data_IF_780002436282
#
_entry.id   IF_780002436282
#
_cell.length_a   1.000
_cell.length_b   1.000
_cell.length_c   1.000
_cell.angle_alpha   90.00
_cell.angle_beta   90.00
_cell.angle_gamma   90.00
#
_symmetry.space_group_name_H-M   'P 1'
#
loop_
_entity.id
_entity.type
_entity.pdbx_description
1 polymer ?
#
# COMPACT_ATOMS: atom_id res chain seq x y z
N UNK A 1 9.14 40.64 74.55
CA UNK A 1 9.49 40.82 73.14
C UNK A 1 8.79 39.63 72.44
N UNK A 2 8.31 40.17 71.79
CA UNK A 2 7.39 39.54 70.26
C UNK A 2 6.59 40.54 69.50
N UNK A 3 7.20 40.98 68.61
CA UNK A 3 6.21 41.56 67.19
C UNK A 3 6.30 40.35 66.44
N UNK A 4 4.82 40.58 65.95
CA UNK A 4 4.27 40.26 64.82
C UNK A 4 3.20 41.05 63.74
N UNK A 5 4.32 41.43 62.86
CA UNK A 5 3.67 42.19 62.38
C UNK A 5 3.06 40.84 60.44
N UNK A 6 1.94 41.52 60.32
CA UNK A 6 0.80 41.02 59.52
C UNK A 6 1.55 41.14 58.20
N UNK A 7 1.14 39.91 57.51
CA UNK A 7 1.24 40.04 56.11
C UNK A 7 -0.20 40.75 55.47
N UNK A 8 -0.22 41.46 54.58
CA UNK A 8 -1.16 42.20 53.79
C UNK A 8 -0.79 40.72 52.46
N UNK A 9 -2.26 40.35 52.11
CA UNK A 9 -2.70 39.92 50.91
C UNK A 9 -3.28 41.13 50.11
N UNK A 10 -1.91 41.11 48.99
CA UNK A 10 -2.45 41.82 47.74
C UNK A 10 -3.11 40.72 46.94
N UNK A 11 -4.82 41.35 46.75
CA UNK A 11 -5.43 40.60 45.76
C UNK A 11 -4.96 40.74 44.13
N UNK A 12 -4.82 40.03 43.89
CA UNK A 12 -4.32 40.49 42.33
C UNK A 12 -5.84 39.90 41.38
N UNK A 13 -6.09 40.90 41.18
CA UNK A 13 -7.07 40.68 39.76
C UNK A 13 -6.45 39.97 38.74
N UNK A 14 -7.27 38.83 39.13
CA UNK A 14 -7.14 38.10 37.30
C UNK A 14 -8.47 37.80 37.30
N UNK A 15 -8.87 38.23 36.01
CA UNK A 15 -9.87 37.81 35.32
C UNK A 15 -10.41 36.42 35.31
N UNK A 16 -11.20 35.70 35.55
CA UNK A 16 -11.46 34.25 35.76
C UNK A 16 -11.36 33.91 33.86
N UNK A 17 -10.84 32.96 33.80
CA UNK A 17 -10.95 32.03 32.46
C UNK A 17 -12.05 32.72 31.84
N UNK A 18 -12.56 32.86 30.91
CA UNK A 18 -13.89 32.59 30.11
C UNK A 18 -14.48 31.07 29.83
N UNK A 19 -15.65 31.34 30.48
CA UNK A 19 -15.90 29.69 30.06
C UNK A 19 -16.76 29.47 28.48
N UNK A 20 -16.08 28.22 28.37
CA UNK A 20 -15.68 27.88 26.92
C UNK A 20 -17.62 28.46 26.45
N UNK A 21 -17.96 28.93 25.49
CA UNK A 21 -19.48 29.33 25.07
C UNK A 21 -20.02 27.49 24.14
N UNK A 22 -20.34 26.58 24.90
CA UNK A 22 -21.13 26.04 24.14
C UNK A 22 -21.62 26.44 22.91
N UNK A 23 -21.03 25.83 21.64
CA UNK A 23 -22.19 26.59 20.32
C UNK A 23 -23.57 25.61 20.43
N UNK A 24 -24.24 26.91 20.45
CA UNK A 24 -25.87 25.95 20.29
C UNK A 24 -25.98 24.99 19.26
N UNK A 25 -26.73 24.14 19.16
CA UNK A 25 -26.81 22.33 18.63
C UNK A 25 -27.08 22.86 17.16
N UNK A 26 -27.27 24.18 16.74
CA UNK A 26 -27.82 24.57 15.08
C UNK A 26 -26.04 25.20 14.71
N UNK A 27 -25.18 25.47 15.54
CA UNK A 27 -23.70 25.76 15.00
C UNK A 27 -22.67 24.78 14.86
N UNK A 28 -23.08 23.55 14.97
CA UNK A 28 -22.84 22.25 14.75
C UNK A 28 -22.67 22.40 12.77
N UNK A 29 -21.84 23.13 12.12
CA UNK A 29 -22.25 22.84 10.54
C UNK A 29 -22.16 21.50 10.21
N UNK A 30 -23.50 20.98 9.97
CA UNK A 30 -23.76 19.62 8.70
C UNK A 30 -22.28 19.51 8.09
N UNK A 31 -21.47 18.71 8.37
CA UNK A 31 -20.63 18.65 7.18
C UNK A 31 -21.28 18.89 5.60
N UNK A 32 -22.36 18.15 5.67
CA UNK A 32 -23.11 17.89 4.67
C UNK A 32 -24.49 19.33 4.08
N UNK A 33 -24.30 20.23 4.77
CA UNK A 33 -24.77 22.07 4.19
C UNK A 33 -23.90 23.13 4.91
N UNK A 34 -22.72 22.86 4.36
CA UNK A 34 -22.27 24.34 4.46
C UNK A 34 -21.83 24.82 3.19
N UNK A 35 -23.50 26.25 3.61
CA UNK A 35 -23.28 27.28 2.74
C UNK A 35 -22.54 28.05 2.89
N UNK A 36 -20.85 27.79 2.61
CA UNK A 36 -19.84 28.58 2.07
C UNK A 36 -19.92 29.94 1.28
N UNK A 37 -19.57 30.97 1.38
CA UNK A 37 -20.15 31.98 0.05
C UNK A 37 -18.90 31.75 -0.79
N UNK A 38 -17.84 30.82 -0.34
CA UNK A 38 -16.83 30.49 -1.16
C UNK A 38 -16.80 28.96 -1.69
N UNK A 39 -17.25 28.51 -2.84
CA UNK A 39 -16.42 27.25 -3.21
C UNK A 39 -14.96 26.78 -3.47
N UNK A 40 -14.40 27.70 -3.96
CA UNK A 40 -12.97 27.60 -4.13
C UNK A 40 -12.23 26.93 -2.41
N UNK A 41 -12.55 27.65 -1.69
CA UNK A 41 -12.20 27.70 -0.35
C UNK A 41 -12.82 26.18 0.11
N UNK A 42 -13.87 26.18 0.25
CA UNK A 42 -14.40 25.04 0.84
C UNK A 42 -14.23 23.41 0.17
N UNK A 43 -13.48 23.93 -1.48
CA UNK A 43 -13.33 22.63 -1.96
C UNK A 43 -11.56 22.43 -1.33
N UNK A 44 -10.96 23.28 -0.98
CA UNK A 44 -9.21 23.15 -0.46
C UNK A 44 -9.19 22.98 0.92
N UNK A 45 -10.38 23.46 1.67
CA UNK A 45 -10.47 22.87 2.74
C UNK A 45 -11.12 20.99 2.84
N UNK A 46 -12.28 20.66 2.01
CA UNK A 46 -12.48 19.59 1.97
C UNK A 46 -11.29 18.75 1.65
N UNK A 47 -10.58 19.18 0.09
CA UNK A 47 -9.12 18.10 -0.06
C UNK A 47 -8.54 17.88 0.85
N UNK A 48 -8.34 18.90 1.52
CA UNK A 48 -6.80 18.98 2.97
C UNK A 48 -7.54 18.08 3.78
N UNK A 49 -8.88 17.80 4.17
CA UNK A 49 -9.46 16.90 5.14
C UNK A 49 -9.29 15.46 4.68
N UNK A 50 -9.42 15.36 3.53
CA UNK A 50 -9.30 14.07 2.40
C UNK A 50 -8.15 13.70 2.58
N UNK A 51 -6.74 13.98 2.28
CA UNK A 51 -5.81 14.01 2.37
C UNK A 51 -5.19 13.54 3.59
N UNK A 52 -5.39 14.21 4.76
CA UNK A 52 -5.15 14.20 6.45
C UNK A 52 -5.52 12.49 6.22
N UNK A 53 -7.01 12.40 6.11
CA UNK A 53 -7.58 11.23 6.37
C UNK A 53 -6.69 9.92 6.00
N UNK A 54 -6.03 10.41 4.40
CA UNK A 54 -5.71 9.17 3.78
C UNK A 54 -4.42 8.89 4.05
N UNK A 55 -3.94 9.98 4.98
CA UNK A 55 -2.65 10.22 5.84
C UNK A 55 -2.26 9.36 6.48
N UNK A 56 -3.14 9.41 7.21
CA UNK A 56 -3.38 9.12 8.62
C UNK A 56 -4.09 6.91 8.28
N UNK A 57 -4.92 6.59 7.31
CA UNK A 57 -5.32 5.88 7.47
C UNK A 57 -4.46 4.32 6.76
N UNK A 58 -2.76 5.26 6.20
CA UNK A 58 -1.64 4.33 5.71
C UNK A 58 -1.12 4.38 7.11
N UNK A 59 -1.19 5.01 7.66
CA UNK A 59 -0.15 5.08 9.14
C UNK A 59 -1.11 3.80 9.86
N UNK A 60 -1.98 4.01 10.39
CA UNK A 60 -2.72 2.63 10.70
C UNK A 60 -2.77 1.66 10.25
N UNK A 61 -2.95 1.61 8.78
CA UNK A 61 -2.37 0.19 8.62
C UNK A 61 -0.81 -0.29 8.66
N UNK A 62 0.01 0.28 8.59
CA UNK A 62 0.95 -0.14 8.78
C UNK A 62 1.81 0.04 10.32
N UNK A 63 0.92 0.70 11.18
CA UNK A 63 1.39 0.00 12.72
C UNK A 63 0.11 -1.09 13.00
N UNK A 64 -0.94 -1.52 12.37
CA UNK A 64 -1.48 -2.84 12.10
C UNK A 64 -0.46 -3.98 12.29
N UNK A 65 0.84 -3.96 11.04
CA UNK A 65 1.56 -4.90 11.03
C UNK A 65 2.73 -5.18 12.59
N UNK A 66 2.89 -3.91 12.52
CA UNK A 66 4.21 -3.90 13.69
C UNK A 66 3.98 -3.96 14.85
N UNK A 67 2.84 -3.66 15.32
CA UNK A 67 2.07 -3.67 16.83
C UNK A 67 0.76 -4.00 16.90
N UNK A 68 0.82 -5.04 17.77
CA UNK A 68 -0.73 -5.01 18.44
C UNK A 68 -1.59 -3.91 18.67
N UNK A 69 -2.45 -3.18 18.20
CA UNK A 69 -3.63 -2.19 18.60
C UNK A 69 -3.80 -2.02 20.14
N UNK A 70 -3.34 -1.17 20.83
CA UNK A 70 -3.68 -0.37 22.15
C UNK A 70 -5.21 -0.28 21.93
N UNK A 71 -5.78 -0.10 23.52
CA UNK A 71 -7.47 -0.21 23.42
C UNK A 71 -7.65 0.72 23.27
N UNK A 72 -6.70 2.16 22.86
CA UNK A 72 -7.40 3.61 22.25
C UNK A 72 -7.17 3.83 20.67
N UNK A 73 -6.12 3.05 20.30
CA UNK A 73 -5.67 2.92 18.71
C UNK A 73 -6.82 2.74 17.78
N UNK A 74 -7.27 3.45 16.73
CA UNK A 74 -8.11 3.63 15.72
C UNK A 74 -7.89 2.45 14.86
N UNK A 75 -8.68 2.27 14.62
CA UNK A 75 -8.84 0.62 14.22
C UNK A 75 -8.59 0.98 12.62
N UNK A 76 -8.08 -0.12 11.37
CA UNK A 76 -7.74 0.00 9.93
C UNK A 76 -9.06 0.07 9.56
N UNK A 77 -10.40 -0.34 10.04
CA UNK A 77 -11.59 -0.25 9.61
C UNK A 77 -12.28 0.82 9.65
N UNK A 78 -12.18 1.54 11.02
CA UNK A 78 -12.41 2.82 10.96
C UNK A 78 -11.69 4.07 10.27
N UNK A 79 -10.67 3.83 10.04
CA UNK A 79 -9.69 4.57 9.59
C UNK A 79 -10.45 4.98 8.12
N UNK A 80 -10.65 3.69 7.44
CA UNK A 80 -10.83 3.46 6.34
C UNK A 80 -12.69 4.25 5.95
N UNK A 81 -13.46 3.63 6.74
CA UNK A 81 -14.31 4.50 6.82
C UNK A 81 -14.65 6.26 6.76
N UNK A 82 -13.56 6.76 7.61
CA UNK A 82 -13.80 8.43 7.17
C UNK A 82 -12.87 8.45 6.23
N UNK A 83 -12.19 7.99 5.52
CA UNK A 83 -11.62 7.89 4.22
C UNK A 83 -13.04 7.73 3.26
N UNK A 84 -13.54 6.66 3.21
CA UNK A 84 -14.49 6.51 2.30
C UNK A 84 -15.69 8.01 2.17
N UNK A 85 -16.31 7.80 3.88
CA UNK A 85 -17.03 9.03 4.06
C UNK A 85 -17.05 10.41 3.35
N UNK A 86 -15.44 10.67 3.62
CA UNK A 86 -15.04 12.03 2.92
C UNK A 86 -15.18 11.91 1.74
N UNK A 87 -14.39 10.77 1.09
CA UNK A 87 -14.18 10.57 -0.67
C UNK A 87 -15.82 10.97 -1.26
N UNK A 88 -16.63 10.06 -0.53
CA UNK A 88 -18.14 10.02 -1.07
C UNK A 88 -18.83 11.48 -1.37
N UNK A 89 -18.68 12.20 0.50
CA UNK A 89 -18.79 13.22 0.28
C UNK A 89 -17.95 14.59 -0.60
N UNK A 90 -16.95 14.64 -0.81
CA UNK A 90 -16.05 15.46 -1.86
C UNK A 90 -16.17 15.26 -3.16
N UNK A 91 -16.55 13.92 -3.81
CA UNK A 91 -17.45 13.59 -4.94
C UNK A 91 -18.97 14.09 -5.27
N UNK A 92 -19.20 14.20 -4.28
CA UNK A 92 -20.86 14.39 -4.20
C UNK A 92 -20.59 16.31 -4.49
N UNK A 93 -19.87 16.30 -4.27
CA UNK A 93 -19.60 18.27 -3.89
C UNK A 93 -19.16 18.55 -5.42
N UNK A 94 -18.03 17.37 -5.87
CA UNK A 94 -17.11 18.42 -6.96
C UNK A 94 -16.86 17.24 -7.94
N UNK A 95 -18.19 16.88 -8.46
CA UNK A 95 -18.20 16.33 -9.38
C UNK A 95 -16.89 15.70 -10.57
N UNK A 96 -16.85 17.15 -10.90
CA UNK A 96 -15.60 17.66 -12.01
C UNK A 96 -14.33 17.71 -11.48
N UNK A 97 -14.46 17.52 -10.40
CA UNK A 97 -12.64 17.55 -9.79
C UNK A 97 -12.18 16.63 -9.92
N UNK A 98 -10.61 16.86 -10.46
CA UNK A 98 -9.63 15.36 -10.77
C UNK A 98 -8.66 15.80 -9.64
N UNK A 99 -8.43 14.92 -8.35
CA UNK A 99 -7.15 15.03 -7.61
C UNK A 99 -5.65 15.17 -8.68
N UNK A 100 -5.32 15.78 -7.79
CA UNK A 100 -3.65 16.15 -8.26
C UNK A 100 -2.76 15.13 -8.26
N UNK A 101 -1.18 15.14 -9.21
CA UNK A 101 -0.70 13.58 -8.76
C UNK A 101 -0.25 13.17 -7.43
N UNK A 102 -0.36 14.10 -6.28
CA UNK A 102 0.21 14.01 -5.25
C UNK A 102 -1.10 13.17 -4.15
N UNK A 103 -2.37 13.80 -4.26
CA UNK A 103 -3.33 13.11 -3.42
C UNK A 103 -3.72 11.59 -4.58
N UNK A 104 -3.45 11.21 -6.24
CA UNK A 104 -3.67 10.61 -6.73
C UNK A 104 -2.38 8.86 -6.12
N UNK A 105 -1.44 9.86 -5.92
CA UNK A 105 -0.81 8.71 -5.62
C UNK A 105 -0.67 8.43 -3.89
N UNK A 106 -0.96 8.97 -3.23
CA UNK A 106 -1.67 8.83 -1.39
C UNK A 106 -2.70 7.80 -1.74
N UNK A 107 -3.66 7.66 -2.65
CA UNK A 107 -4.76 7.31 -2.84
C UNK A 107 -4.61 5.78 -3.37
N UNK A 108 -3.46 5.57 -4.20
CA UNK A 108 -3.07 4.44 -4.87
C UNK A 108 -2.09 3.57 -3.35
N UNK A 109 -1.67 4.12 -2.63
CA UNK A 109 -0.50 3.56 -1.64
C UNK A 109 -1.33 3.39 -0.51
N UNK A 110 -2.56 4.33 -0.39
CA UNK A 110 -3.57 3.93 0.59
C UNK A 110 -4.61 2.56 0.17
N UNK A 111 -4.43 2.09 -1.16
CA UNK A 111 -4.78 0.95 -1.76
C UNK A 111 -4.39 0.03 -1.44
N UNK A 112 -2.66 0.16 -1.60
CA UNK A 112 -1.77 -0.99 -1.66
C UNK A 112 -1.59 -1.76 -0.28
N UNK A 113 -1.42 -0.12 0.48
CA UNK A 113 -0.95 -0.64 2.64
C UNK A 113 -2.34 -1.69 3.05
N UNK A 114 -3.29 -1.19 2.75
CA UNK A 114 -4.81 -2.02 2.91
C UNK A 114 -4.34 -3.19 2.64
N UNK A 115 -4.60 -3.55 1.53
CA UNK A 115 -4.68 -4.44 0.66
C UNK A 115 -3.78 -5.34 1.26
N UNK A 116 -2.54 -5.28 0.89
CA UNK A 116 -0.58 -6.23 1.36
C UNK A 116 -1.18 -6.47 3.03
N UNK A 117 -0.86 -5.81 3.84
CA UNK A 117 -1.04 -5.49 5.72
C UNK A 117 -3.12 -6.05 5.65
N UNK A 118 -3.80 -5.82 5.46
CA UNK A 118 -5.15 -6.92 5.81
C UNK A 118 -5.45 -7.92 4.69
N UNK A 119 -4.66 -8.63 3.72
CA UNK A 119 -5.05 -9.65 2.98
C UNK A 119 -4.92 -11.01 3.71
N UNK A 120 -4.43 -11.54 4.68
CA UNK A 120 -3.79 -12.48 5.90
C UNK A 120 -5.27 -13.31 6.60
N UNK A 121 -6.01 -12.48 6.93
CA UNK A 121 -7.09 -12.74 7.59
C UNK A 121 -8.94 -11.96 6.58
N UNK A 122 -9.62 -12.83 6.58
CA UNK A 122 -10.96 -11.80 6.36
C UNK A 122 -11.42 -10.77 7.34
N UNK A 123 -12.05 -9.82 6.57
CA UNK A 123 -12.61 -9.00 7.36
C UNK A 123 -13.42 -7.74 6.77
N UNK A 124 -13.55 -6.80 7.15
CA UNK A 124 -14.40 -5.77 6.24
C UNK A 124 -14.10 -5.28 4.76
N UNK A 125 -12.44 -5.03 5.27
CA UNK A 125 -11.81 -4.66 3.94
C UNK A 125 -11.99 -5.32 2.86
N UNK A 126 -11.86 -6.80 3.04
CA UNK A 126 -11.49 -8.03 2.17
C UNK A 126 -12.76 -7.90 0.99
N UNK A 127 -11.85 -7.56 -0.53
CA UNK A 127 -12.80 -7.27 -1.42
C UNK A 127 -13.70 -8.69 -1.75
N UNK A 128 -14.70 -8.16 -2.37
CA UNK A 128 -15.84 -9.16 -3.03
C UNK A 128 -15.05 -10.26 -3.27
N UNK A 129 -15.76 -11.47 -3.53
CA UNK A 129 -14.83 -12.65 -4.36
C UNK A 129 -15.26 -12.21 -6.22
N UNK A 130 -16.52 -11.29 -6.38
CA UNK A 130 -16.62 -10.73 -7.59
C UNK A 130 -15.56 -10.25 -8.58
N UNK A 131 -15.23 -9.03 -7.29
CA UNK A 131 -14.42 -8.36 -7.74
C UNK A 131 -12.98 -8.75 -8.04
N UNK A 132 -12.47 -9.71 -6.74
CA UNK A 132 -11.21 -10.43 -7.15
C UNK A 132 -10.89 -11.01 -8.21
N UNK A 133 -12.15 -11.69 -8.61
CA UNK A 133 -12.36 -12.78 -9.89
C UNK A 133 -12.31 -11.88 -10.85
N UNK A 134 -12.79 -10.36 -10.96
CA UNK A 134 -12.30 -9.35 -11.86
C UNK A 134 -11.26 -9.14 -12.32
N UNK A 135 -10.53 -9.00 -11.01
CA UNK A 135 -8.66 -8.49 -11.04
C UNK A 135 -8.25 -9.69 -11.52
N UNK A 136 -7.74 -10.66 -11.21
CA UNK A 136 -7.53 -11.76 -11.59
C UNK A 136 -7.33 -11.47 -12.80
N UNK A 137 -8.91 -11.83 -13.61
CA UNK A 137 -8.85 -11.72 -15.52
C UNK A 137 -8.01 -10.63 -15.95
N UNK A 138 -7.92 -9.40 -15.78
CA UNK A 138 -7.82 -8.12 -15.64
C UNK A 138 -5.77 -8.35 -15.55
N UNK A 139 -5.25 -8.87 -14.53
CA UNK A 139 -4.13 -9.08 -14.96
C UNK A 139 -3.49 -10.33 -15.64
N UNK A 140 -3.87 -11.10 -15.64
CA UNK A 140 -3.95 -12.30 -16.60
C UNK A 140 -4.02 -12.08 -18.14
N UNK A 141 -4.98 -11.06 -18.35
CA UNK A 141 -5.11 -10.39 -19.88
C UNK A 141 -3.94 -9.14 -19.93
N UNK A 142 -3.61 -8.38 -18.98
CA UNK A 142 -2.51 -7.39 -19.35
C UNK A 142 -1.37 -8.32 -19.75
N UNK A 143 -0.66 -9.44 -18.73
CA UNK A 143 0.18 -10.46 -18.83
C UNK A 143 0.21 -11.08 -20.34
N UNK A 144 -0.82 -11.64 -20.62
CA UNK A 144 -1.22 -12.08 -22.10
C UNK A 144 -0.92 -10.97 -23.40
N UNK A 145 -1.03 -9.98 -23.12
CA UNK A 145 -1.15 -8.58 -23.96
C UNK A 145 0.33 -8.15 -23.69
N UNK A 146 1.06 -8.09 -22.87
CA UNK A 146 1.97 -7.96 -22.31
C UNK A 146 3.05 -9.27 -23.43
N UNK A 147 3.23 -10.46 -23.19
CA UNK A 147 4.12 -11.43 -23.90
C UNK A 147 3.73 -11.28 -25.24
N UNK A 148 2.08 -11.42 -25.59
CA UNK A 148 1.76 -11.04 -27.36
C UNK A 148 2.29 -12.05 -28.33
N UNK A 149 3.62 -12.73 -27.80
CA UNK A 149 4.31 -14.15 -28.62
C UNK A 149 4.58 -15.28 -27.63
N UNK A 150 4.96 -16.18 -28.18
CA UNK A 150 5.56 -17.71 -27.97
C UNK A 150 7.19 -17.37 -27.34
N UNK A 151 7.58 -16.84 -28.13
CA UNK A 151 9.28 -16.14 -27.77
C UNK A 151 9.36 -15.28 -26.33
N UNK A 152 8.25 -14.36 -26.29
CA UNK A 152 8.40 -13.84 -24.70
C UNK A 152 7.66 -14.12 -23.75
N UNK A 153 7.34 -15.75 -23.35
CA UNK A 153 6.70 -16.13 -22.40
C UNK A 153 8.25 -16.17 -21.48
N UNK A 154 7.48 -15.65 -20.48
CA UNK A 154 9.25 -15.42 -19.50
C UNK A 154 9.69 -17.05 -19.33
N UNK A 155 8.38 -18.22 -19.38
CA UNK A 155 9.15 -19.38 -18.90
C UNK A 155 9.86 -19.71 -20.21
N UNK A 156 9.75 -19.53 -21.80
CA UNK A 156 10.24 -19.49 -22.43
C UNK A 156 11.58 -20.20 -22.71
N UNK A 157 12.34 -21.86 -23.07
CA UNK A 157 13.36 -22.10 -22.88
C UNK A 157 13.92 -23.24 -21.67
N UNK A 158 12.87 -22.79 -20.44
CA UNK A 158 13.20 -23.64 -19.03
C UNK A 158 12.43 -24.43 -18.80
N UNK A 159 12.95 -25.83 -18.04
CA UNK A 159 11.95 -26.73 -18.18
C UNK A 159 10.80 -26.96 -17.50
N UNK A 160 9.60 -26.93 -18.17
CA UNK A 160 8.23 -26.74 -17.14
C UNK A 160 7.28 -27.62 -17.18
N UNK A 161 7.84 -28.99 -17.65
CA UNK A 161 7.39 -30.73 -17.47
C UNK A 161 6.84 -30.74 -15.85
N UNK A 162 8.07 -30.17 -15.09
CA UNK A 162 8.05 -30.96 -13.81
C UNK A 162 6.94 -30.14 -12.88
N UNK A 163 6.67 -28.90 -13.43
CA UNK A 163 5.50 -27.65 -12.95
C UNK A 163 3.65 -28.21 -13.07
N UNK A 164 3.78 -29.54 -14.37
CA UNK A 164 2.67 -29.58 -14.66
C UNK A 164 2.36 -31.07 -13.95
N UNK A 165 3.73 -32.17 -13.93
CA UNK A 165 4.12 -33.72 -13.31
C UNK A 165 3.32 -33.04 -11.85
N UNK A 166 3.95 -32.29 -10.84
CA UNK A 166 4.28 -32.80 -9.75
C UNK A 166 3.55 -31.97 -9.19
N UNK A 167 2.74 -30.98 -9.24
CA UNK A 167 1.51 -30.04 -9.26
C UNK A 167 0.05 -30.24 -9.38
N UNK A 168 -0.55 -29.80 -8.62
CA UNK A 168 -0.99 -29.08 -7.15
C UNK A 168 -0.13 -30.01 -5.85
N UNK A 169 0.13 -29.55 -5.02
CA UNK A 169 0.38 -30.48 -3.63
C UNK A 169 -1.29 -31.45 -3.56
N UNK A 170 -0.71 -32.24 -2.29
CA UNK A 170 -1.65 -32.72 -1.88
C UNK A 170 -2.48 -31.27 -0.45
N UNK A 171 -3.72 -31.25 0.08
CA UNK A 171 -4.27 -31.03 1.11
C UNK A 171 -3.73 -30.87 1.95
N UNK A 172 -3.07 -31.75 2.17
CA UNK A 172 -2.25 -31.48 4.07
C UNK A 172 -1.08 -31.03 3.87
N UNK A 173 -0.55 -30.89 2.65
CA UNK A 173 0.71 -30.22 2.43
C UNK A 173 0.78 -28.70 2.73
N UNK A 174 -0.30 -28.15 1.74
CA UNK A 174 -1.46 -27.29 1.64
C UNK A 174 -1.34 -26.43 3.03
N UNK A 175 -2.41 -27.31 3.58
CA UNK A 175 -2.74 -26.64 5.22
C UNK A 175 -1.57 -26.21 6.09
N UNK A 176 -0.42 -27.76 5.93
CA UNK A 176 0.81 -27.01 6.20
C UNK A 176 1.56 -26.06 6.20
N UNK A 177 1.49 -26.10 4.90
CA UNK A 177 2.27 -24.58 4.74
C UNK A 177 1.85 -23.18 4.52
N UNK A 178 0.38 -23.30 4.58
CA UNK A 178 -0.33 -22.25 5.15
C UNK A 178 -0.05 -21.53 6.67
N UNK A 179 -0.11 -22.93 7.45
CA UNK A 179 0.05 -22.71 9.25
C UNK A 179 1.59 -22.20 8.99
N UNK A 180 2.50 -22.73 8.64
CA UNK A 180 3.73 -22.37 8.24
C UNK A 180 4.08 -20.18 8.06
N UNK A 181 3.20 -20.35 6.97
CA UNK A 181 3.36 -19.07 6.02
C UNK A 181 2.39 -18.20 7.35
N UNK A 182 1.59 -18.91 7.74
CA UNK A 182 0.83 -17.73 8.93
C UNK A 182 1.58 -17.49 10.36
N UNK A 183 2.36 -18.40 10.54
CA UNK A 183 3.53 -18.26 11.75
C UNK A 183 4.50 -17.49 11.43
N UNK A 184 4.87 -17.87 10.20
CA UNK A 184 5.74 -16.65 10.30
C UNK A 184 5.97 -15.30 9.97
N UNK A 185 4.60 -14.82 9.34
CA UNK A 185 4.09 -13.80 9.35
C UNK A 185 3.49 -13.41 11.01
N UNK A 186 3.57 -13.64 11.79
CA UNK A 186 3.12 -13.32 12.98
C UNK A 186 1.36 -13.40 13.35
N UNK A 187 0.84 -14.18 12.35
CA UNK A 187 -0.53 -14.15 12.19
C UNK A 187 -0.96 -15.84 13.08
N UNK A 188 -2.55 -15.62 13.46
CA UNK A 188 -2.61 -16.73 14.51
C UNK A 188 -2.84 -17.79 13.26
N UNK A 189 -2.25 -19.47 13.58
CA UNK A 189 -3.05 -20.37 12.82
C UNK A 189 -3.90 -20.68 12.76
N UNK A 190 -4.74 -20.86 11.71
CA UNK A 190 -5.72 -21.45 11.63
C UNK A 190 -6.51 -22.73 12.02
N UNK A 191 -6.47 -22.78 13.15
CA UNK A 191 -6.86 -24.11 14.26
C UNK A 191 -8.58 -23.83 14.33
N UNK A 192 -9.08 -25.36 14.89
CA UNK A 192 -10.15 -25.77 15.50
C UNK A 192 -11.08 -24.52 15.99
N UNK A 193 -10.64 -23.52 16.18
CA UNK A 193 -11.43 -22.35 17.33
C UNK A 193 -10.93 -21.32 16.18
N UNK A 194 -10.45 -21.30 15.12
CA UNK A 194 -10.29 -19.84 14.03
C UNK A 194 -11.58 -20.83 13.07
N UNK A 195 -12.60 -20.21 12.72
CA UNK A 195 -13.44 -20.81 11.70
C UNK A 195 -13.39 -20.60 10.41
N UNK A 196 -12.29 -19.49 9.99
CA UNK A 196 -12.06 -19.27 8.70
C UNK A 196 -10.54 -19.37 8.06
N UNK A 197 -10.83 -20.84 7.62
CA UNK A 197 -9.58 -21.23 6.93
C UNK A 197 -9.69 -19.95 5.47
N UNK A 198 -9.46 -19.17 5.57
CA UNK A 198 -9.05 -17.59 4.43
C UNK A 198 -7.84 -17.56 3.98
N UNK A 199 -6.78 -17.65 4.51
CA UNK A 199 -5.23 -17.93 3.93
C UNK A 199 -5.21 -18.58 2.83
N UNK A 200 -4.89 -18.12 1.48
CA UNK A 200 -4.63 -19.51 0.36
C UNK A 200 -5.65 -19.82 -0.30
N UNK A 201 -7.13 -19.45 0.40
CA UNK A 201 -8.25 -20.07 -0.50
C UNK A 201 -8.47 -18.75 -2.05
N UNK A 202 -9.39 -19.54 -2.85
CA UNK A 202 -9.83 -18.32 -3.63
C UNK A 202 -10.28 -17.44 -3.67
N UNK A 203 -11.00 -16.27 -2.35
CA UNK A 203 -11.39 -15.58 -2.10
C UNK A 203 -10.25 -14.60 -1.13
N UNK A 204 -9.01 -15.08 -1.01
CA UNK A 204 -7.47 -14.77 -0.65
C UNK A 204 -7.28 -14.00 -1.95
N UNK A 205 -6.54 -12.78 -1.35
CA UNK A 205 -5.69 -11.70 -2.16
C UNK A 205 -4.32 -12.45 -1.89
N UNK A 206 -3.81 -12.65 -3.25
CA UNK A 206 -2.14 -13.33 -3.44
C UNK A 206 -1.66 -11.93 -3.47
N UNK A 207 0.09 -12.13 -3.33
CA UNK A 207 0.91 -11.14 -3.55
C UNK A 207 0.86 -11.02 -5.43
N UNK A 208 0.38 -11.97 -5.97
CA UNK A 208 0.21 -12.14 -7.68
C UNK A 208 -0.76 -10.78 -8.27
N UNK A 209 -1.71 -11.24 -7.21
CA UNK A 209 -3.16 -10.03 -6.93
C UNK A 209 -2.43 -8.70 -7.43
N UNK A 210 -2.06 -8.62 -6.10
CA UNK A 210 -1.32 -7.22 -6.16
C UNK A 210 0.53 -6.58 -6.64
N UNK A 211 0.82 -7.78 -7.68
CA UNK A 211 1.63 -6.84 -8.50
C UNK A 211 1.66 -5.96 -9.33
N UNK A 212 0.47 -5.52 -9.95
CA UNK A 212 0.18 -4.64 -10.42
C UNK A 212 0.16 -3.29 -10.13
N UNK A 213 -0.38 -3.31 -8.64
CA UNK A 213 -0.84 -2.16 -8.00
C UNK A 213 0.77 -1.80 -6.81
N UNK A 214 1.26 -2.64 -7.20
CA UNK A 214 2.59 -2.67 -6.80
C UNK A 214 3.32 -1.66 -7.60
N UNK A 215 3.78 -1.96 -8.64
CA UNK A 215 4.45 -1.53 -9.60
C UNK A 215 3.51 -0.15 -9.94
N UNK A 216 2.39 0.10 -10.43
CA UNK A 216 1.74 1.39 -10.46
C UNK A 216 1.85 2.43 -9.54
N UNK A 217 2.04 2.42 -7.93
CA UNK A 217 2.24 3.18 -6.54
C UNK A 217 3.63 3.60 -7.17
N UNK A 218 4.86 2.62 -7.07
CA UNK A 218 5.93 3.28 -7.61
C UNK A 218 6.14 3.84 -9.49
N UNK A 219 5.50 3.63 -9.81
CA UNK A 219 5.39 4.27 -11.75
C UNK A 219 4.67 5.74 -11.31
N UNK A 220 3.88 5.71 -10.47
CA UNK A 220 3.17 7.33 -10.19
C UNK A 220 3.88 8.20 -8.94
N UNK A 221 4.46 7.37 -8.78
CA UNK A 221 5.67 8.38 -7.70
C UNK A 221 6.81 8.58 -8.55
N UNK A 222 7.25 7.84 -9.66
CA UNK A 222 8.24 8.12 -10.47
C UNK A 222 8.14 9.33 -11.16
N UNK A 223 6.69 9.09 -12.01
CA UNK A 223 6.52 10.05 -12.45
C UNK A 223 5.86 11.66 -11.57
N UNK A 224 5.62 11.80 -10.62
CA UNK A 224 5.22 12.42 -10.18
C UNK A 224 6.37 13.39 -9.58
N UNK A 225 7.52 12.65 -9.18
CA UNK A 225 9.43 12.93 -8.20
C UNK A 225 9.88 13.63 -9.59
N UNK A 226 9.57 12.56 -11.00
CA UNK A 226 10.73 12.72 -12.22
C UNK A 226 12.25 11.90 -11.49
N UNK A 227 12.10 11.36 -10.75
CA UNK A 227 13.13 10.21 -10.25
C UNK A 227 13.29 8.62 -11.44
N UNK A 228 14.14 8.09 -11.37
CA UNK A 228 14.32 6.62 -11.85
C UNK A 228 14.15 5.98 -10.85
N UNK A 229 14.11 4.91 -11.17
CA UNK A 229 13.75 4.05 -9.82
C UNK A 229 15.03 3.48 -9.64
N UNK A 230 15.54 3.08 -8.62
CA UNK A 230 17.56 2.61 -7.92
C UNK A 230 17.26 1.13 -8.22
N UNK A 231 17.96 0.65 -8.10
CA UNK A 231 18.40 -1.00 -7.95
C UNK A 231 18.23 -1.21 -7.17
N UNK A 232 17.82 -0.83 -5.98
CA UNK A 232 17.36 -1.46 -4.48
C UNK A 232 16.04 -1.99 -4.91
N UNK A 233 14.99 -1.31 -5.16
CA UNK A 233 13.85 -0.93 -5.94
C UNK A 233 13.71 -2.31 -7.07
N UNK A 234 14.15 -2.18 -8.24
CA UNK A 234 14.67 -3.60 -8.69
C UNK A 234 14.55 -4.87 -8.64
N UNK A 235 15.64 -4.87 -7.25
CA UNK A 235 14.88 -5.98 -6.51
C UNK A 235 14.22 -6.54 -5.67
N UNK A 236 13.57 -5.61 -5.05
CA UNK A 236 12.90 -5.65 -4.55
C UNK A 236 11.33 -5.86 -5.36
N UNK A 237 11.14 -5.43 -6.29
CA UNK A 237 10.19 -6.02 -7.05
C UNK A 237 10.50 -7.45 -7.55
N UNK A 238 11.64 -8.16 -8.03
CA UNK A 238 11.83 -9.26 -8.16
C UNK A 238 12.06 -10.45 -7.21
N UNK A 239 12.60 -10.03 -5.84
CA UNK A 239 11.94 -10.74 -4.72
C UNK A 239 10.66 -10.95 -4.64
N UNK A 240 9.47 -9.76 -4.60
CA UNK A 240 8.07 -9.73 -4.75
C UNK A 240 7.76 -10.95 -5.75
N UNK A 241 8.09 -10.47 -7.19
CA UNK A 241 7.44 -11.57 -8.14
C UNK A 241 7.89 -13.26 -7.96
N UNK A 242 8.91 -13.26 -7.35
CA UNK A 242 9.97 -14.34 -6.56
C UNK A 242 8.24 -14.75 -5.78
N UNK A 243 8.64 -14.30 -4.67
CA UNK A 243 7.60 -14.75 -3.36
C UNK A 243 6.00 -14.70 -4.04
N UNK A 244 5.49 -14.47 -4.91
CA UNK A 244 4.27 -14.20 -5.34
C UNK A 244 4.33 -15.94 -6.45
N UNK A 245 5.50 -16.30 -6.90
CA UNK A 245 5.13 -17.56 -7.62
C UNK A 245 5.47 -18.31 -6.25
N UNK A 246 6.20 -18.31 -5.39
CA UNK A 246 5.95 -18.99 -4.09
C UNK A 246 4.57 -19.87 -3.44
N UNK A 247 4.34 -18.31 -3.46
CA UNK A 247 2.78 -18.39 -2.65
C UNK A 247 1.71 -19.06 -3.82
N UNK A 248 1.70 -19.13 -4.93
CA UNK A 248 0.91 -19.42 -5.92
C UNK A 248 1.03 -20.82 -5.77
N UNK A 249 2.15 -21.35 -6.04
CA UNK A 249 2.68 -22.55 -5.67
C UNK A 249 2.52 -23.51 -4.52
N UNK A 250 3.02 -22.92 -3.37
CA UNK A 250 2.75 -23.64 -2.38
C UNK A 250 1.64 -23.55 -1.12
N UNK A 251 0.99 -22.70 -1.67
CA UNK A 251 -0.53 -22.13 -0.66
C UNK A 251 -1.54 -22.25 -1.52
N UNK A 252 -1.74 -21.83 -2.58
CA UNK A 252 -2.87 -21.22 -3.77
C UNK A 252 -2.86 -22.64 -4.28
N UNK A 253 -2.06 -23.36 -4.44
CA UNK A 253 -2.34 -24.60 -5.36
C UNK A 253 -1.93 -24.30 -6.75
N UNK A 254 -1.59 -23.69 -7.17
CA UNK A 254 -1.11 -23.33 -8.76
C UNK A 254 -0.80 -24.76 -9.54
N UNK A 255 -0.60 -24.64 -10.56
CA UNK A 255 -0.11 -25.74 -11.66
C UNK A 255 0.04 -25.26 -13.08
N UNK A 256 1.25 -26.06 -13.60
CA UNK A 256 1.90 -25.21 -14.87
C UNK A 256 2.66 -24.19 -14.66
N UNK A 257 2.97 -23.36 -15.60
CA UNK A 257 3.83 -21.88 -15.39
C UNK A 257 2.88 -20.60 -15.37
N UNK A 258 1.98 -20.78 -15.46
CA UNK A 258 0.71 -19.37 -15.83
C UNK A 258 1.23 -18.34 -15.01
N UNK A 259 1.18 -19.13 -13.89
CA UNK A 259 1.67 -18.02 -12.45
C UNK A 259 2.94 -17.24 -12.63
N UNK A 260 3.81 -17.93 -12.80
CA UNK A 260 5.56 -17.36 -13.11
C UNK A 260 5.26 -16.57 -14.31
N UNK A 261 4.91 -16.76 -15.47
CA UNK A 261 4.61 -15.91 -16.91
C UNK A 261 3.82 -15.03 -16.46
N UNK A 262 2.77 -15.16 -15.64
CA UNK A 262 2.02 -13.87 -15.14
C UNK A 262 2.75 -12.60 -14.45
N UNK A 263 3.39 -13.20 -13.34
CA UNK A 263 4.46 -12.27 -12.30
C UNK A 263 5.74 -11.56 -12.94
N UNK A 264 5.98 -12.38 -14.22
CA UNK A 264 7.45 -11.43 -14.82
C UNK A 264 6.48 -11.21 -16.08
N UNK A 265 5.88 -11.19 -16.53
CA UNK A 265 5.32 -10.46 -17.86
C UNK A 265 5.06 -8.59 -17.85
N UNK A 266 6.35 -8.01 -17.25
CA UNK A 266 6.88 -7.13 -16.81
C UNK A 266 7.80 -6.47 -17.85
N UNK A 267 8.07 -5.33 -18.30
CA UNK A 267 9.46 -4.50 -18.84
C UNK A 267 9.30 -3.81 -20.01
N UNK A 268 10.29 -3.49 -20.89
CA UNK A 268 9.89 -3.00 -22.16
C UNK A 268 9.50 -4.01 -23.49
N UNK A 269 8.49 -3.22 -24.51
CA UNK A 269 8.13 -3.92 -25.40
C UNK A 269 8.42 -3.39 -26.59
N UNK A 270 9.37 -3.66 -27.41
CA UNK A 270 9.51 -2.66 -28.70
C UNK A 270 8.24 -2.61 -29.31
N UNK A 271 7.96 -1.05 -29.41
CA UNK A 271 6.38 -0.82 -30.10
C UNK A 271 6.40 -1.36 -31.39
N UNK A 272 5.63 -2.10 -31.33
CA UNK A 272 5.24 -2.78 -33.43
C UNK A 272 3.96 -1.66 -33.56
N UNK A 273 4.30 -1.46 -35.18
CA UNK A 273 3.16 -0.47 -35.79
C UNK A 273 1.81 -0.77 -35.57
N UNK A 274 1.12 -2.07 -34.95
CA UNK A 274 -0.04 -2.60 -34.44
C UNK A 274 -0.32 -2.66 -33.44
N UNK A 275 0.37 -1.92 -32.09
CA UNK A 275 0.01 -2.22 -30.90
C UNK A 275 -0.97 -0.86 -30.10
N UNK A 276 -1.85 -1.71 -29.91
CA UNK A 276 -3.35 -0.84 -29.15
C UNK A 276 -2.31 -1.15 -27.74
N UNK A 277 -1.64 -0.82 -27.24
CA UNK A 277 -1.19 -0.61 -25.75
C UNK A 277 -2.04 0.10 -25.14
N UNK A 278 -2.73 0.30 -24.12
CA UNK A 278 -3.30 1.06 -23.03
C UNK A 278 -2.27 1.93 -22.14
N UNK A 279 -2.43 3.28 -22.02
CA UNK A 279 -1.82 4.27 -21.87
C UNK A 279 -1.12 3.77 -20.18
N UNK A 280 -2.09 3.26 -19.09
CA UNK A 280 -1.71 2.99 -18.46
C UNK A 280 -0.82 2.09 -17.83
N UNK A 281 -0.71 0.80 -19.57
CA UNK A 281 0.41 -0.10 -19.64
C UNK A 281 1.60 0.20 -19.73
N UNK A 282 1.98 1.50 -20.83
CA UNK A 282 3.02 1.83 -20.67
C UNK A 282 3.57 3.35 -19.94
N UNK A 283 2.56 3.74 -19.46
CA UNK A 283 3.46 4.08 -18.15
C UNK A 283 3.90 3.19 -16.90
N UNK A 284 3.15 2.13 -16.79
CA UNK A 284 3.69 1.11 -15.55
C UNK A 284 4.85 0.55 -15.79
N UNK A 285 5.11 0.20 -17.38
CA UNK A 285 6.48 -0.78 -17.90
C UNK A 285 7.21 0.21 -18.38
N UNK A 286 6.95 1.75 -18.21
CA UNK A 286 8.22 2.80 -18.24
C UNK A 286 8.98 2.79 -17.37
N UNK A 287 8.82 2.70 -15.87
CA UNK A 287 10.06 2.63 -14.96
C UNK A 287 10.93 1.33 -15.16
N UNK A 288 10.76 0.28 -16.19
CA UNK A 288 12.00 -0.24 -16.51
C UNK A 288 12.80 -0.36 -17.77
N UNK A 289 12.36 0.89 -18.25
CA UNK A 289 13.22 1.21 -19.54
C UNK A 289 14.08 2.21 -19.08
N UNK A 290 15.27 2.05 -20.12
CA UNK A 290 16.02 3.02 -20.21
C UNK A 290 16.44 3.88 -21.11
N UNK A 291 15.91 4.80 -21.18
CA UNK A 291 15.91 6.10 -21.98
C UNK A 291 17.04 6.46 -22.81
N UNK A 292 18.35 6.41 -22.57
CA UNK A 292 19.98 6.60 -22.74
C UNK A 292 20.04 5.82 -24.07
N UNK A 293 19.65 4.38 -23.26
CA UNK A 293 19.63 3.26 -24.31
C UNK A 293 19.02 2.68 -25.46
N UNK A 294 17.61 3.22 -25.06
CA UNK A 294 16.11 2.72 -25.91
C UNK A 294 15.84 1.51 -25.70
N UNK A 295 16.18 1.03 -24.82
CA UNK A 295 16.29 -0.46 -24.57
C UNK A 295 15.52 -0.79 -22.87
N UNK A 296 15.74 -1.81 -22.50
CA UNK A 296 15.28 -2.61 -21.34
C UNK A 296 16.52 -2.26 -20.39
N UNK A 297 16.00 -1.81 -19.55
CA UNK A 297 17.01 -1.54 -18.09
C UNK A 297 17.92 -3.19 -18.01
N UNK A 298 19.23 -3.06 -18.07
CA UNK A 298 20.41 -4.19 -18.31
C UNK A 298 19.88 -4.69 -16.55
N UNK A 299 19.63 -3.95 -15.58
CA UNK A 299 19.73 -4.50 -14.12
C UNK A 299 18.65 -4.98 -14.19
N UNK A 300 17.06 -4.81 -14.66
CA UNK A 300 15.98 -5.49 -14.84
C UNK A 300 15.74 -6.80 -15.75
N UNK A 301 16.41 -6.67 -16.70
CA UNK A 301 16.76 -7.87 -17.72
C UNK A 301 17.81 -9.24 -17.16
N UNK A 302 18.96 -8.64 -16.14
CA UNK A 302 19.61 -9.36 -15.61
C UNK A 302 18.92 -10.29 -14.32
N UNK A 303 18.01 -9.33 -13.27
CA UNK A 303 17.58 -9.56 -12.45
C UNK A 303 16.07 -10.70 -12.69
N UNK A 304 15.23 -10.56 -13.83
CA UNK A 304 14.64 -11.39 -14.34
C UNK A 304 15.14 -12.50 -14.72
N UNK A 305 16.24 -12.88 -14.99
CA UNK A 305 17.07 -14.17 -15.34
C UNK A 305 17.42 -14.51 -14.38
N UNK A 306 17.96 -14.10 -13.28
CA UNK A 306 18.48 -14.73 -12.26
C UNK A 306 17.34 -15.37 -11.19
N UNK A 307 16.41 -14.09 -10.84
CA UNK A 307 14.86 -14.67 -10.60
C UNK A 307 13.99 -16.13 -10.98
N UNK A 308 14.31 -15.90 -12.34
CA UNK A 308 13.71 -17.28 -13.15
C UNK A 308 14.37 -18.56 -12.82
N UNK A 309 15.79 -18.47 -13.18
CA UNK A 309 16.54 -19.19 -13.16
C UNK A 309 16.53 -19.99 -11.54
N UNK A 310 16.56 -19.13 -10.35
CA UNK A 310 16.23 -19.62 -9.04
C UNK A 310 14.93 -20.39 -8.93
N UNK A 311 13.92 -20.29 -9.65
CA UNK A 311 12.74 -20.95 -9.67
C UNK A 311 13.33 -22.67 -10.67
N UNK A 312 13.70 -21.91 -11.46
CA UNK A 312 13.93 -23.78 -12.20
C UNK A 312 14.84 -24.06 -12.05
N UNK A 313 15.93 -23.74 -11.18
CA UNK A 313 16.96 -24.53 -10.39
C UNK A 313 16.58 -25.47 -9.13
N UNK A 314 14.71 -25.30 -8.69
CA UNK A 314 14.31 -26.19 -7.93
C UNK A 314 13.79 -27.39 -8.36
N UNK A 315 14.09 -27.48 -10.33
CA UNK A 315 13.47 -28.51 -11.28
C UNK A 315 14.69 -29.32 -11.67
N UNK A 316 15.40 -28.58 -11.24
CA UNK A 316 17.17 -29.39 -11.83
C UNK A 316 17.32 -31.12 -12.23
N UNK A 317 16.47 -31.76 -11.46
CA UNK A 317 16.31 -33.16 -11.96
C UNK A 317 17.40 -34.05 -10.89
N UNK A 318 17.94 -33.46 -9.45
CA UNK A 318 18.87 -33.57 -8.68
C UNK A 318 17.42 -34.09 -7.26
N UNK A 319 16.40 -32.98 -7.15
CA UNK A 319 15.54 -33.39 -6.12
C UNK A 319 14.06 -33.08 -6.67
N UNK A 320 13.12 -33.20 -5.70
CA UNK A 320 11.76 -33.38 -6.49
C UNK A 320 11.55 -31.65 -6.17
N UNK A 321 10.49 -31.51 -7.55
CA UNK A 321 10.36 -29.90 -7.19
C UNK A 321 9.76 -28.83 -6.41
N UNK A 322 9.06 -29.90 -5.41
CA UNK A 322 7.89 -29.55 -4.24
C UNK A 322 9.02 -29.58 -3.73
N UNK A 323 10.40 -30.30 -3.25
CA UNK A 323 11.40 -29.95 -1.98
C UNK A 323 12.72 -28.57 -2.70
N UNK A 324 12.56 -28.82 -3.98
CA UNK A 324 13.62 -27.40 -4.33
C UNK A 324 12.65 -26.42 -4.00
N UNK A 325 11.46 -26.12 -4.24
CA UNK A 325 10.25 -24.69 -3.86
C UNK A 325 10.60 -24.65 -2.71
N UNK A 326 10.10 -25.85 -1.64
CA UNK A 326 10.38 -25.30 -0.42
C UNK A 326 11.44 -24.92 0.43
N UNK A 327 12.91 -25.26 -0.32
CA UNK A 327 14.22 -24.60 0.21
C UNK A 327 14.39 -23.46 -0.62
N UNK A 328 14.24 -23.22 -1.73
CA UNK A 328 13.85 -21.68 -2.19
C UNK A 328 13.20 -20.72 -1.33
N UNK A 329 11.85 -21.25 -0.44
CA UNK A 329 11.28 -20.79 0.18
C UNK A 329 11.75 -20.32 1.26
N UNK A 330 12.82 -21.20 1.80
CA UNK A 330 13.98 -20.64 3.12
C UNK A 330 14.68 -20.51 3.01
N UNK A 331 15.23 -19.93 1.74
CA UNK A 331 16.31 -18.54 1.22
C UNK A 331 15.59 -17.88 1.00
N UNK A 332 14.55 -17.41 0.69
CA UNK A 332 13.41 -16.63 0.53
C UNK A 332 12.41 -16.41 1.59
N UNK A 333 12.81 -16.20 3.09
CA UNK A 333 11.25 -16.05 3.78
C UNK A 333 10.52 -14.85 3.40
N UNK A 334 9.22 -15.13 3.48
CA UNK A 334 8.07 -14.13 3.54
C UNK A 334 8.08 -13.10 3.94
N UNK A 335 8.57 -13.42 5.84
CA UNK A 335 8.56 -12.29 6.73
C UNK A 335 9.72 -11.65 6.29
N UNK A 336 10.70 -11.87 5.71
CA UNK A 336 11.65 -10.94 5.45
C UNK A 336 11.24 -10.28 4.09
N UNK A 337 10.93 -10.94 3.22
CA UNK A 337 10.04 -9.86 2.08
C UNK A 337 8.84 -8.84 2.36
N UNK A 338 8.37 -9.26 3.66
CA UNK A 338 7.22 -8.05 4.62
C UNK A 338 7.67 -7.41 4.90
N UNK A 339 8.62 -7.81 5.95
CA UNK A 339 9.28 -6.19 6.07
C UNK A 339 9.91 -5.19 5.11
N UNK A 340 10.32 -5.83 3.99
CA UNK A 340 11.33 -5.37 3.04
C UNK A 340 10.07 -4.44 2.53
N UNK A 341 9.07 -4.85 1.93
CA UNK A 341 8.06 -3.75 1.48
C UNK A 341 7.60 -2.82 2.38
N UNK A 342 6.85 -2.97 3.85
CA UNK A 342 6.61 -2.32 4.99
C UNK A 342 7.78 -0.88 4.96
N UNK A 343 8.83 -1.45 4.86
CA UNK A 343 10.09 -0.34 5.05
C UNK A 343 10.00 0.34 4.04
N UNK A 344 9.91 -0.03 2.49
CA UNK A 344 9.54 0.36 1.33
C UNK A 344 8.57 1.33 1.35
N UNK A 345 7.11 1.15 1.61
CA UNK A 345 5.98 1.15 1.81
C UNK A 345 5.75 3.09 2.59
N UNK A 346 6.46 2.68 3.72
CA UNK A 346 7.13 3.72 4.53
C UNK A 346 7.74 4.98 3.95
N UNK A 347 9.14 4.91 3.19
CA UNK A 347 9.85 5.03 2.67
C UNK A 347 8.97 5.98 1.48
N UNK A 348 8.29 5.27 0.70
CA UNK A 348 7.25 5.84 -0.34
C UNK A 348 6.33 6.99 0.31
N UNK A 349 6.13 6.72 1.26
CA UNK A 349 5.24 7.87 2.38
C UNK A 349 5.77 9.09 2.35
N UNK A 350 6.98 8.77 2.99
CA UNK A 350 7.90 9.82 3.80
C UNK A 350 8.53 10.78 2.11
N UNK A 351 8.48 10.03 1.22
CA UNK A 351 9.15 10.64 0.35
C UNK A 351 8.53 11.87 -0.37
N UNK A 352 7.15 11.82 -0.02
CA UNK A 352 6.20 13.14 -0.23
C UNK A 352 5.71 13.84 0.99
N UNK A 353 5.25 14.87 0.69
CA UNK A 353 5.13 16.02 1.76
C UNK A 353 4.13 15.45 2.59
N UNK A 354 4.03 16.05 3.77
CA UNK A 354 3.16 15.56 4.74
C UNK A 354 1.70 16.34 4.39
N UNK A 355 0.43 16.11 4.57
CA UNK A 355 -0.56 16.89 4.52
C UNK A 355 -0.68 17.97 5.34
N UNK A 356 -1.01 19.56 4.63
CA UNK A 356 -1.24 20.49 5.71
C UNK A 356 -1.46 20.31 6.86
N UNK A 357 -2.85 19.22 7.40
CA UNK A 357 -3.29 19.29 8.21
C UNK A 357 -2.33 18.51 9.61
N UNK A 358 -1.20 17.52 9.13
CA UNK A 358 -0.09 17.02 9.78
C UNK A 358 0.90 17.60 10.30
N UNK A 359 0.91 19.26 9.10
CA UNK A 359 1.96 19.65 9.77
C UNK A 359 1.97 20.82 10.37
N UNK A 360 0.35 20.76 10.62
CA UNK A 360 -0.14 22.14 11.65
C UNK A 360 -0.18 21.65 12.78
N UNK A 361 -0.31 20.10 13.18
CA UNK A 361 -0.16 19.38 14.61
C UNK A 361 1.00 18.99 15.03
N UNK A 362 2.29 19.18 13.95
CA UNK A 362 3.14 18.93 14.39
C UNK A 362 3.78 20.50 14.66
N UNK A 363 3.16 21.74 14.68
CA UNK A 363 3.46 22.98 14.24
C UNK A 363 4.15 23.82 13.67
N UNK A 364 4.87 23.14 12.80
CA UNK A 364 5.35 23.35 11.30
C UNK A 364 5.15 23.07 10.33
N UNK A 365 4.43 23.86 9.65
CA UNK A 365 4.08 24.17 7.87
C UNK A 365 5.57 24.17 7.54
N UNK A 366 5.41 23.18 6.05
CA UNK A 366 6.70 23.63 4.91
C UNK A 366 6.73 24.90 4.49
N UNK A 367 8.19 25.22 4.35
CA UNK A 367 8.07 26.82 3.88
C UNK A 367 7.72 27.95 4.49
N UNK A 368 7.29 27.38 5.97
CA UNK A 368 7.50 28.59 7.10
C UNK A 368 8.04 28.27 7.84
N UNK A 369 9.00 29.30 8.76
CA UNK A 369 9.45 29.30 10.03
C UNK A 369 8.46 29.14 11.21
N UNK A 370 9.50 28.84 12.20
CA UNK A 370 8.12 28.09 13.29
C UNK A 370 7.52 29.80 13.80
N UNK A 371 8.06 30.92 13.74
CA UNK A 371 7.80 32.00 14.33
C UNK A 371 6.31 32.38 13.20
N UNK A 372 6.68 32.16 11.70
CA UNK A 372 5.88 32.56 11.00
C UNK A 372 4.50 31.31 10.77
N UNK A 373 4.63 29.89 11.57
CA UNK A 373 3.77 28.91 11.81
C UNK A 373 2.73 29.20 12.73
N UNK A 374 3.24 29.93 13.68
CA UNK A 374 2.81 30.08 15.36
C UNK A 374 1.52 31.65 15.06
N UNK A 375 2.28 32.40 14.00
CA UNK A 375 1.76 33.61 13.93
C UNK A 375 0.41 33.14 13.05
N UNK A 376 0.49 32.55 11.88
CA UNK A 376 -0.31 31.68 10.79
C UNK A 376 -1.49 30.90 11.85
N UNK A 377 -1.51 29.98 12.85
CA UNK A 377 -2.08 29.58 13.73
C UNK A 377 -3.04 30.56 14.43
N UNK A 378 -2.38 31.36 14.75
CA UNK A 378 -2.85 32.25 15.91
C UNK A 378 -3.53 33.34 15.43
N UNK A 379 -3.48 33.63 13.54
CA UNK A 379 -4.65 34.01 13.51
C UNK A 379 -5.95 33.32 12.44
N UNK A 380 -5.72 32.23 12.73
CA UNK A 380 -6.44 30.88 12.66
C UNK A 380 -7.66 30.59 13.93
N UNK A 381 -7.11 31.13 14.62
CA UNK A 381 -7.80 31.25 15.74
C UNK A 381 -7.53 29.96 16.61
N UNK A 382 -6.13 29.27 16.42
CA UNK A 382 -6.23 27.82 16.83
C UNK A 382 -5.37 28.25 17.85
N UNK A 383 -4.96 28.11 19.40
CA UNK A 383 -4.33 28.11 20.17
C UNK A 383 -3.15 27.52 19.58
N UNK A 384 -1.83 28.00 19.79
CA UNK A 384 -0.84 26.84 20.18
C UNK A 384 -0.49 26.38 21.90
N UNK A 385 -1.17 26.54 22.48
CA UNK A 385 -1.75 25.88 23.94
C UNK A 385 -2.04 24.96 23.67
N UNK A 386 -3.24 24.27 23.14
CA UNK A 386 -3.83 23.75 23.04
C UNK A 386 -3.04 22.34 22.19
N UNK A 387 -1.84 22.34 20.96
CA UNK A 387 -1.44 21.55 20.38
C UNK A 387 -0.46 20.55 21.24
N UNK A 388 0.04 20.93 22.24
CA UNK A 388 1.42 20.60 23.17
C UNK A 388 1.20 20.32 24.47
#
# INVERSE_FOLDING_TARGET
MSSRVAPSTAASNAEPPRKRRRLSGEAYGSISERKSGDLETSREVDHMILDFLAYQAINTCFASRQSPPGPDDTSVEEALSQVDESLALFKHRYPSFRFDAEMRFRQQLLQLAVLFTQRLTRNSVTPPTSSLQGLRRNNQARARRWIGSADRVPTAGYPVDPYDRDLPLSNTKFEDNRARALLSLGMPVEDDAYVDNFYGTSECLSLLDLTPLFIKVTATLRDFLGINVGDNWLRLAGEWMLQACLEQYLVYGASGTDAIDEAFAWGHKEESAEDDQQEEDKETNGIFYNDEKDSESSGWEKLKEEMLEELFLAADGTKDLVSGLMELQAAHPIETLEKTVLVYLENLLESVPEPVLVQLEKGKLKDMSEEETKDFMNACGVATSDLF
#
